data_IF_375710253149
#
_entry.id   IF_375710253149
#
_cell.length_a   1.000
_cell.length_b   1.000
_cell.length_c   1.000
_cell.angle_alpha   90.00
_cell.angle_beta   90.00
_cell.angle_gamma   90.00
#
_symmetry.space_group_name_H-M   'P 1'
#
loop_
_entity.id
_entity.type
_entity.pdbx_description
1 polymer ?
#
# COMPACT_ATOMS: atom_id res chain seq x y z
N UNK A 1 5.53 5.85 -12.60
CA UNK A 1 5.42 5.27 -14.02
C UNK A 1 5.13 3.80 -13.61
N UNK A 2 3.93 3.58 -12.70
CA UNK A 2 3.28 2.25 -13.22
C UNK A 2 2.57 2.26 -14.53
N UNK A 3 2.47 0.71 -14.94
CA UNK A 3 1.42 0.54 -16.16
C UNK A 3 0.02 0.55 -15.29
N UNK A 4 0.29 -0.29 -14.70
CA UNK A 4 -1.98 -0.14 -13.66
C UNK A 4 -1.57 0.13 -12.23
N UNK A 5 -2.46 0.91 -12.04
CA UNK A 5 -2.38 0.89 -10.50
C UNK A 5 -3.94 0.33 -9.76
N UNK A 6 -3.80 -1.15 -8.83
CA UNK A 6 -5.57 -0.93 -8.76
C UNK A 6 -5.56 -1.58 -7.06
N UNK A 7 -6.90 -0.90 -6.60
CA UNK A 7 -7.38 -1.13 -5.11
C UNK A 7 -7.78 -2.88 -5.22
N UNK A 8 -7.36 -3.71 -4.28
CA UNK A 8 -7.99 -4.46 -3.99
C UNK A 8 -8.47 -4.57 -2.29
N UNK A 9 -9.14 -6.15 -2.11
CA UNK A 9 -9.48 -6.33 -0.90
C UNK A 9 -9.21 -7.81 -0.81
N UNK A 10 -8.06 -7.63 0.84
CA UNK A 10 -7.58 -8.99 0.60
C UNK A 10 -7.97 -8.97 2.28
N UNK A 11 -8.56 -10.40 3.28
CA UNK A 11 -9.01 -10.20 4.07
C UNK A 11 -9.70 -9.18 5.34
N UNK A 12 -10.40 -8.89 3.82
CA UNK A 12 -11.43 -7.56 4.70
C UNK A 12 -10.59 -6.03 4.79
N UNK A 13 -9.20 -6.40 4.52
CA UNK A 13 -8.10 -4.82 4.42
C UNK A 13 -7.62 -4.45 2.99
N UNK A 14 -7.62 -3.33 2.95
CA UNK A 14 -7.19 -2.83 1.34
C UNK A 14 -5.59 -3.02 1.38
N UNK A 15 -5.53 -3.60 0.08
CA UNK A 15 -4.34 -3.21 -0.93
C UNK A 15 -4.29 -2.24 -2.11
N UNK A 16 -2.92 -1.64 -2.35
CA UNK A 16 -2.98 -1.23 -3.87
C UNK A 16 -1.80 -2.03 -3.93
N UNK A 17 -2.13 -2.48 -5.71
CA UNK A 17 -1.32 -3.53 -6.26
C UNK A 17 -0.68 -2.21 -7.56
N UNK A 18 0.61 -1.83 -7.97
CA UNK A 18 1.30 -1.23 -8.84
C UNK A 18 2.21 -2.06 -9.56
N UNK A 19 1.28 -2.20 -10.89
CA UNK A 19 2.76 -3.10 -11.85
C UNK A 19 2.85 -2.36 -13.28
N UNK A 20 3.90 -2.89 -12.99
CA UNK A 20 5.41 -2.40 -13.71
C UNK A 20 5.43 -2.88 -14.45
N UNK A 21 6.26 -2.70 -15.57
CA UNK A 21 6.62 -3.46 -17.36
C UNK A 21 7.65 -4.40 -16.86
N UNK A 22 8.70 -4.24 -15.64
CA UNK A 22 9.43 -5.69 -15.24
C UNK A 22 10.21 -5.11 -14.06
N UNK A 23 10.66 -6.35 -13.31
CA UNK A 23 11.16 -5.95 -11.95
C UNK A 23 11.81 -4.69 -11.74
N UNK A 24 12.86 -5.27 -13.04
CA UNK A 24 13.93 -3.95 -12.75
C UNK A 24 13.37 -2.74 -12.47
N UNK A 25 11.69 -2.46 -13.25
CA UNK A 25 11.32 -0.56 -13.56
C UNK A 25 10.62 -0.94 -11.78
N UNK A 26 9.99 -2.10 -11.14
CA UNK A 26 9.51 -1.78 -10.38
C UNK A 26 10.22 -1.08 -8.71
N UNK A 27 12.09 -1.85 -9.04
CA UNK A 27 13.11 -1.20 -8.46
C UNK A 27 12.70 0.04 -8.48
N UNK A 28 13.58 0.56 -9.60
CA UNK A 28 14.05 1.34 -10.23
C UNK A 28 12.77 2.56 -9.54
N UNK A 29 11.71 2.64 -10.26
CA UNK A 29 10.83 3.79 -10.26
C UNK A 29 9.92 3.40 -9.28
N UNK A 30 9.49 2.55 -8.49
CA UNK A 30 8.56 2.16 -7.64
C UNK A 30 8.58 2.18 -6.42
N UNK A 31 10.17 1.58 -6.07
CA UNK A 31 10.34 1.11 -4.56
C UNK A 31 10.76 2.48 -3.72
N UNK A 32 11.31 3.34 -4.05
CA UNK A 32 11.60 4.83 -3.69
C UNK A 32 10.46 5.53 -2.78
N UNK A 33 9.34 4.85 -3.90
CA UNK A 33 8.33 5.68 -3.42
C UNK A 33 7.44 5.16 -2.65
N UNK A 34 7.39 3.58 -2.48
CA UNK A 34 6.88 2.68 -2.12
C UNK A 34 6.83 2.82 -0.62
N UNK A 35 8.31 3.19 -0.11
CA UNK A 35 9.05 3.55 1.05
C UNK A 35 8.94 4.78 1.56
N UNK A 36 8.92 5.68 0.66
CA UNK A 36 8.22 6.95 1.10
C UNK A 36 6.78 7.38 1.70
N UNK A 37 5.86 6.23 1.26
CA UNK A 37 4.64 6.38 1.22
C UNK A 37 4.16 5.21 2.90
N UNK A 38 4.87 4.62 3.39
CA UNK A 38 4.73 2.90 4.02
C UNK A 38 5.70 3.44 5.70
N UNK A 39 5.45 2.87 6.53
CA UNK A 39 6.62 3.23 7.43
C UNK A 39 5.94 4.33 8.38
N UNK A 40 6.22 4.71 9.50
CA UNK A 40 6.12 5.69 10.54
C UNK A 40 6.56 7.03 9.93
N UNK A 41 7.67 7.01 9.00
CA UNK A 41 7.75 8.47 8.95
C UNK A 41 7.19 8.82 7.01
N UNK A 42 6.58 8.20 6.75
CA UNK A 42 5.50 8.15 5.67
C UNK A 42 4.93 9.81 5.62
N UNK A 43 5.03 10.04 3.92
CA UNK A 43 4.44 10.98 3.64
C UNK A 43 3.50 10.94 2.84
N UNK A 44 2.66 11.32 3.67
CA UNK A 44 1.00 10.73 3.57
C UNK A 44 0.05 11.53 2.96
N UNK A 45 -0.04 12.68 2.67
CA UNK A 45 -0.93 14.19 2.62
C UNK A 45 0.03 14.98 1.52
N UNK A 46 -0.57 16.23 0.97
CA UNK A 46 -0.11 17.05 0.46
C UNK A 46 0.62 17.05 -0.91
N UNK A 47 1.77 18.21 -1.02
CA UNK A 47 2.27 17.99 -2.69
C UNK A 47 3.65 17.40 -2.44
N UNK A 48 4.00 16.79 -1.29
CA UNK A 48 5.31 16.04 -1.04
C UNK A 48 5.10 14.58 -1.18
N UNK A 49 3.76 14.19 -1.49
CA UNK A 49 3.22 12.71 -1.67
C UNK A 49 4.16 12.58 -3.36
N UNK A 50 4.78 11.59 -3.68
CA UNK A 50 5.56 11.12 -4.66
C UNK A 50 5.20 10.77 -5.91
N UNK A 51 4.07 10.08 -5.42
CA UNK A 51 3.57 8.98 -6.84
C UNK A 51 2.37 10.38 -7.18
N UNK A 52 2.68 10.41 -8.86
CA UNK A 52 0.98 11.05 -9.56
C UNK A 52 0.33 10.11 -9.84
N UNK A 53 0.40 9.39 -10.28
CA UNK A 53 -0.60 7.99 -10.24
C UNK A 53 -1.18 6.94 -8.93
N UNK A 54 -2.65 7.22 -9.04
CA UNK A 54 -3.06 6.62 -7.86
C UNK A 54 -3.54 7.73 -6.34
N UNK A 55 -3.84 7.79 -5.50
CA UNK A 55 -4.38 8.37 -4.35
C UNK A 55 -3.06 9.34 -4.44
N UNK A 56 -3.50 10.48 -4.04
CA UNK A 56 -2.77 11.42 -3.09
C UNK A 56 -2.93 11.79 -1.71
N UNK A 57 -3.99 11.25 -0.98
CA UNK A 57 -4.22 11.30 0.42
C UNK A 57 -4.34 10.00 0.47
N UNK A 58 -2.74 9.45 1.66
CA UNK A 58 -2.72 7.85 1.70
C UNK A 58 -2.35 8.02 3.18
N UNK A 59 -3.23 8.65 4.01
CA UNK A 59 -3.95 9.41 5.75
C UNK A 59 -4.29 7.51 5.95
N UNK A 60 -4.49 6.87 6.86
CA UNK A 60 -4.79 6.08 7.61
C UNK A 60 -6.45 6.99 8.01
N UNK A 61 -7.46 6.52 7.65
CA UNK A 61 -9.02 6.71 7.47
C UNK A 61 -9.73 6.43 8.36
N UNK A 62 -10.72 6.03 10.01
CA UNK A 62 -11.03 5.38 10.11
C UNK A 62 -12.13 5.63 10.65
N UNK A 63 -13.61 5.36 10.93
CA UNK A 63 -14.84 5.95 11.76
C UNK A 63 -14.14 6.10 13.20
N UNK A 64 -14.99 7.06 13.54
CA UNK A 64 -14.47 7.49 15.00
C UNK A 64 -15.64 6.82 16.06
N UNK A 65 -15.34 5.89 17.22
CA UNK A 65 -16.07 4.92 17.79
C UNK A 65 -17.11 5.90 18.93
N UNK A 66 -18.59 5.89 18.52
CA UNK A 66 -19.43 6.28 18.91
C UNK A 66 -20.02 7.20 18.36
N UNK A 67 -19.43 7.26 17.14
CA UNK A 67 -20.03 8.70 16.16
C UNK A 67 -20.07 8.33 14.94
N UNK A 68 -20.88 8.91 13.73
CA UNK A 68 -20.79 9.03 12.85
C UNK A 68 -19.99 9.74 12.22
N UNK A 69 -19.03 10.91 12.58
CA UNK A 69 -18.12 11.09 11.80
C UNK A 69 -16.61 10.19 11.70
N UNK A 70 -15.99 10.49 10.87
CA UNK A 70 -14.67 9.07 10.60
C UNK A 70 -13.62 10.48 10.60
N UNK A 71 -12.48 9.97 11.20
CA UNK A 71 -10.88 11.12 11.20
C UNK A 71 -9.86 9.98 10.30
N UNK A 72 -9.00 10.95 9.91
CA UNK A 72 -7.68 10.66 9.11
C UNK A 72 -6.41 11.00 10.31
N UNK A 73 -5.71 10.16 10.13
CA UNK A 73 -4.49 10.22 11.32
C UNK A 73 -3.30 10.82 10.16
N UNK A 74 -2.19 10.71 10.85
CA UNK A 74 -1.01 11.79 9.82
C UNK A 74 -0.36 10.16 9.34
N UNK A 75 -0.88 9.17 10.23
CA UNK A 75 -0.23 8.07 9.87
C UNK A 75 -0.62 6.98 8.83
N UNK A 76 0.40 6.49 7.98
CA UNK A 76 0.24 5.51 6.73
C UNK A 76 -0.90 4.80 6.84
N UNK A 77 -1.88 4.80 5.64
CA UNK A 77 -2.69 3.91 5.21
C UNK A 77 -2.16 2.49 5.23
N UNK A 78 -1.35 2.04 4.57
CA UNK A 78 -0.54 1.01 4.09
C UNK A 78 0.45 0.90 5.00
N UNK A 79 0.81 0.42 6.09
CA UNK A 79 2.20 0.22 6.95
C UNK A 79 3.49 -0.47 6.31
N UNK A 80 3.23 -1.05 5.53
CA UNK A 80 3.98 -2.23 4.45
C UNK A 80 3.99 -2.50 3.44
N UNK A 81 4.87 -2.59 2.30
CA UNK A 81 4.82 -3.26 0.85
C UNK A 81 6.04 -4.08 0.95
N UNK A 82 5.69 -4.94 -0.28
CA UNK A 82 6.48 -6.39 -0.88
C UNK A 82 6.36 -6.12 -2.55
N UNK A 83 7.57 -6.35 -2.73
CA UNK A 83 7.47 -6.88 -4.22
C UNK A 83 7.48 -7.90 -4.57
N UNK A 84 6.68 -8.15 -5.54
CA UNK A 84 6.66 -9.66 -6.03
C UNK A 84 6.89 -9.51 -7.06
N UNK A 85 8.00 -9.95 -8.85
CA UNK A 85 7.93 -10.00 -9.91
C UNK A 85 8.48 -8.50 -10.35
N UNK A 86 7.14 -7.75 -10.83
CA UNK A 86 7.22 -6.58 -11.52
C UNK A 86 6.14 -6.22 -10.89
N UNK A 87 5.53 -6.48 -9.52
CA UNK A 87 4.49 -5.83 -8.86
C UNK A 87 5.05 -5.10 -7.62
N UNK A 88 4.40 -3.98 -7.02
CA UNK A 88 4.46 -3.68 -5.51
C UNK A 88 3.49 -3.64 -4.50
N UNK A 89 3.33 -4.10 -3.61
CA UNK A 89 1.81 -3.98 -3.54
C UNK A 89 1.90 -3.53 -1.92
N UNK A 90 1.13 -2.99 -1.78
CA UNK A 90 0.69 -2.06 -0.18
C UNK A 90 -0.06 -2.12 0.43
N UNK A 91 0.35 -2.37 1.90
CA UNK A 91 -0.98 -3.53 2.44
C UNK A 91 -1.19 -3.02 3.71
N UNK A 92 -2.37 -2.63 3.81
CA UNK A 92 -3.15 -2.18 4.73
C UNK A 92 -2.99 -3.07 6.44
N UNK A 93 -2.84 -1.90 7.06
CA UNK A 93 -2.36 -2.67 8.83
C UNK A 93 -2.68 -1.72 10.24
N UNK A 94 -3.06 -1.83 11.05
CA UNK A 94 -3.00 -0.36 12.23
C UNK A 94 -1.65 -0.59 12.99
N UNK A 95 -0.41 -1.43 12.40
CA UNK A 95 0.67 -1.18 12.40
C UNK A 95 1.60 -1.50 11.24
N UNK A 96 2.81 -1.29 11.07
CA UNK A 96 3.79 -2.19 9.86
C UNK A 96 3.87 -3.60 10.08
N UNK A 97 3.93 -3.69 11.64
CA UNK A 97 3.53 -5.58 11.20
C UNK A 97 2.58 -6.25 10.86
N UNK A 98 1.24 -5.72 11.21
CA UNK A 98 0.17 -5.80 10.64
C UNK A 98 0.04 -5.59 9.42
N UNK A 99 0.83 -4.87 8.76
CA UNK A 99 0.99 -4.32 7.09
C UNK A 99 1.91 -5.67 6.71
N UNK A 100 2.84 -6.09 7.12
CA UNK A 100 3.66 -6.66 6.57
C UNK A 100 3.45 -8.37 6.69
N UNK A 101 2.38 -8.85 7.84
CA UNK A 101 1.84 -10.02 7.97
C UNK A 101 0.60 -9.97 6.82
N UNK A 102 -0.16 -9.33 6.28
CA UNK A 102 -1.14 -9.04 5.33
C UNK A 102 -0.29 -9.37 4.17
N UNK A 103 0.53 -8.51 4.13
CA UNK A 103 1.13 -9.17 2.90
C UNK A 103 2.22 -10.16 2.18
N UNK A 104 2.39 -10.63 3.92
CA UNK A 104 3.25 -12.24 3.30
C UNK A 104 1.68 -13.25 3.35
N UNK A 105 0.09 -12.77 3.69
CA UNK A 105 -0.35 -13.84 3.74
C UNK A 105 -1.30 -13.70 2.13
N UNK A 106 -0.98 -12.63 1.38
CA UNK A 106 -1.56 -12.39 0.38
C UNK A 106 -0.59 -13.17 -0.56
N UNK A 107 0.76 -12.85 -0.54
CA UNK A 107 1.68 -13.32 -0.91
C UNK A 107 1.54 -15.00 -1.19
N UNK A 108 1.86 -15.58 -0.25
CA UNK A 108 1.10 -16.96 0.32
C UNK A 108 -0.18 -17.43 -0.99
N UNK A 109 -0.77 -16.75 -0.81
CA UNK A 109 -2.21 -16.98 -1.14
C UNK A 109 -1.88 -17.11 -2.60
N UNK A 110 -1.06 -16.09 -3.16
CA UNK A 110 -1.11 -15.69 -4.52
C UNK A 110 -0.18 -16.88 -5.22
N UNK A 111 0.43 -17.44 -4.09
CA UNK A 111 2.16 -18.65 -4.56
C UNK A 111 1.24 -19.80 -4.57
N UNK A 112 0.39 -20.04 -3.60
CA UNK A 112 -0.57 -20.86 -3.69
C UNK A 112 -1.44 -21.66 -4.75
N UNK A 113 -1.65 -20.04 -5.52
CA UNK A 113 -3.20 -20.69 -6.30
C UNK A 113 -2.80 -21.27 -7.97
N UNK A 114 -3.35 -22.31 -8.15
CA UNK A 114 -3.28 -22.83 -9.35
C UNK A 114 -4.36 -22.88 -9.69
N UNK A 115 -4.26 -22.03 -11.42
CA UNK A 115 -5.20 -22.03 -12.09
C UNK A 115 -5.82 -23.13 -12.55
#
# INVERSE_FOLDING_TARGET
>A
NAEIVRSAIFNKKDLEIRKYFSQADALEFGEIYAKSVTGNDAIVSGDDVMWNEGAKDRRKCVPRAGTSESGCDQKARYGDYIIMGNMIILCEGLSTEESMLLCYEFKDALLSYQP
#
